data_IF_381452264343
#
_entry.id   IF_381452264343
#
_cell.length_a   1.000
_cell.length_b   1.000
_cell.length_c   1.000
_cell.angle_alpha   90.00
_cell.angle_beta   90.00
_cell.angle_gamma   90.00
#
_symmetry.space_group_name_H-M   'P 1'
#
loop_
_entity.id
_entity.type
_entity.pdbx_description
1 polymer ?
#
# COMPACT_ATOMS: atom_id res chain seq x y z
N UNK A 1 20.22 -1.76 10.22
CA UNK A 1 19.05 -1.89 8.98
C UNK A 1 18.99 -3.56 8.84
N UNK A 2 17.46 -3.64 9.50
CA UNK A 2 16.62 -4.66 9.49
C UNK A 2 16.31 -5.06 7.96
N UNK A 3 16.23 -6.59 7.32
CA UNK A 3 15.70 -7.20 5.97
C UNK A 3 15.07 -8.23 6.57
N UNK A 4 13.59 -7.96 6.38
CA UNK A 4 12.42 -9.29 6.02
C UNK A 4 12.36 -9.58 5.10
N UNK A 5 12.32 -10.93 4.28
CA UNK A 5 11.08 -11.42 3.37
C UNK A 5 10.00 -11.93 3.65
N UNK A 6 8.92 -12.00 2.64
CA UNK A 6 7.74 -12.59 2.94
C UNK A 6 7.25 -13.51 1.55
N UNK A 7 6.87 -14.42 1.85
CA UNK A 7 6.13 -14.82 0.75
C UNK A 7 5.14 -14.57 0.47
N UNK A 8 5.07 -14.47 -1.04
CA UNK A 8 3.74 -13.58 -1.89
C UNK A 8 3.48 -14.58 -3.04
N UNK A 9 2.54 -15.84 -2.80
CA UNK A 9 2.85 -16.11 -3.75
C UNK A 9 1.79 -15.73 -5.26
N UNK A 10 1.12 -15.75 -6.16
CA UNK A 10 0.50 -15.15 -6.61
C UNK A 10 -0.06 -13.25 -6.34
N UNK A 11 1.19 -12.62 -6.28
CA UNK A 11 1.43 -11.52 -5.92
C UNK A 11 2.24 -10.48 -6.91
N UNK A 12 1.22 -9.27 -7.10
CA UNK A 12 2.00 -8.35 -7.69
C UNK A 12 1.83 -7.03 -6.70
N UNK A 13 2.93 -6.62 -6.54
CA UNK A 13 3.58 -5.74 -5.22
C UNK A 13 2.72 -4.13 -6.12
N UNK A 14 3.50 -4.11 -7.72
CA UNK A 14 2.79 -2.74 -8.59
C UNK A 14 1.58 -2.67 -8.46
N UNK A 15 0.92 -3.81 -8.99
CA UNK A 15 -0.34 -3.53 -9.16
C UNK A 15 -1.40 -3.42 -8.04
N UNK A 16 -0.65 -3.83 -6.49
CA UNK A 16 -1.29 -3.72 -5.51
C UNK A 16 -1.33 -2.42 -4.98
N UNK A 17 -0.44 -1.76 -4.79
CA UNK A 17 0.09 -0.44 -4.45
C UNK A 17 -0.65 0.92 -5.14
N UNK A 18 0.11 0.81 -6.73
CA UNK A 18 -0.53 1.95 -7.77
C UNK A 18 -1.71 2.23 -7.45
N UNK A 19 -2.72 1.73 -7.14
CA UNK A 19 -4.33 2.03 -6.93
C UNK A 19 -5.10 2.62 -6.00
N UNK A 20 -4.17 2.16 -4.62
CA UNK A 20 -4.01 2.32 -3.11
C UNK A 20 -3.98 3.32 -2.86
N UNK A 21 -4.59 3.98 -1.77
CA UNK A 21 -4.69 4.99 -0.91
C UNK A 21 -2.91 5.39 -0.36
N UNK A 22 -2.57 3.76 0.09
CA UNK A 22 -1.25 3.46 0.73
C UNK A 22 -0.24 3.98 0.01
N UNK A 23 -0.64 4.27 -1.47
CA UNK A 23 0.64 4.57 -2.29
C UNK A 23 1.11 5.94 -1.76
N UNK A 24 0.11 6.74 -1.42
CA UNK A 24 0.35 8.14 -1.25
C UNK A 24 1.49 8.38 0.03
N UNK A 25 1.82 7.23 0.24
CA UNK A 25 2.57 7.27 1.31
C UNK A 25 4.02 7.04 1.15
N UNK A 26 4.50 6.20 -0.43
CA UNK A 26 5.17 6.37 -1.08
C UNK A 26 5.86 6.47 -2.52
N UNK A 27 6.67 6.63 -2.26
CA UNK A 27 7.54 7.08 -3.56
C UNK A 27 7.76 5.52 -4.55
N UNK A 28 7.79 5.74 -5.86
CA UNK A 28 7.75 4.19 -7.08
C UNK A 28 9.01 4.49 -8.04
N UNK A 29 10.09 4.76 -7.48
CA UNK A 29 11.43 5.20 -8.24
C UNK A 29 11.26 3.89 -9.89
N UNK A 30 10.90 3.09 -9.60
CA UNK A 30 10.90 1.89 -10.57
C UNK A 30 9.52 1.11 -10.20
N UNK A 31 8.95 -0.04 -11.56
CA UNK A 31 8.70 -1.27 -10.82
C UNK A 31 8.75 -1.94 -9.98
N UNK A 32 8.05 -2.59 -9.28
CA UNK A 32 8.13 -3.35 -7.81
C UNK A 32 9.03 -2.79 -7.36
N UNK A 33 9.44 -1.59 -7.16
CA UNK A 33 10.19 -1.03 -5.53
C UNK A 33 9.63 0.49 -5.12
N UNK A 34 9.33 0.43 -4.16
CA UNK A 34 8.53 1.38 -3.17
C UNK A 34 9.47 1.86 -2.05
N UNK A 35 9.33 3.44 -1.57
CA UNK A 35 10.27 4.12 -0.82
C UNK A 35 9.00 4.70 0.19
N UNK A 36 8.92 4.16 1.44
CA UNK A 36 7.98 5.02 2.23
C UNK A 36 8.48 6.58 2.66
N UNK A 37 7.79 7.33 2.35
CA UNK A 37 8.43 8.93 2.11
C UNK A 37 7.56 9.65 3.45
N UNK A 38 6.54 9.26 3.84
CA UNK A 38 5.86 9.84 4.90
C UNK A 38 4.68 8.68 6.24
N UNK A 39 4.25 8.87 7.47
CA UNK A 39 3.97 8.19 7.74
C UNK A 39 4.83 7.28 8.94
N UNK A 40 4.29 6.45 9.50
CA UNK A 40 5.14 4.80 10.10
C UNK A 40 6.40 4.32 9.02
N UNK A 41 6.89 4.55 10.02
CA UNK A 41 8.72 4.19 9.08
C UNK A 41 8.79 4.92 7.95
N UNK A 42 8.53 6.34 7.51
CA UNK A 42 8.55 7.17 6.74
C UNK A 42 10.37 7.26 6.42
N UNK A 43 10.97 7.58 5.28
CA UNK A 43 11.87 7.58 4.98
C UNK A 43 12.93 5.93 5.41
N UNK A 44 12.54 5.48 5.87
CA UNK A 44 12.99 4.45 6.83
C UNK A 44 12.61 3.17 6.11
N UNK A 45 11.63 2.88 5.29
CA UNK A 45 11.13 1.31 4.98
C UNK A 45 11.24 1.81 3.54
N UNK A 46 12.02 0.23 2.90
CA UNK A 46 12.01 0.34 1.36
C UNK A 46 11.03 -1.23 1.34
N UNK A 47 10.37 -1.46 0.25
CA UNK A 47 9.79 -2.41 -0.57
C UNK A 47 10.24 -2.95 -1.94
N UNK A 48 11.00 -4.18 -1.72
CA UNK A 48 10.98 -4.76 -3.08
C UNK A 48 10.67 -5.98 -3.33
N UNK A 49 9.58 -6.59 -4.70
CA UNK A 49 9.28 -7.68 -4.82
C UNK A 49 10.60 -8.41 -6.10
N UNK A 50 10.81 -9.51 -5.69
CA UNK A 50 11.56 -10.50 -6.02
C UNK A 50 11.23 -11.87 -6.62
N UNK A 51 10.09 -11.74 -7.78
CA UNK A 51 9.24 -13.20 -7.90
C UNK A 51 8.37 -12.99 -7.21
N UNK A 52 8.22 -14.25 -6.23
CA UNK A 52 7.35 -14.51 -5.21
C UNK A 52 7.48 -14.11 -3.66
N UNK A 53 8.36 -13.19 -3.68
CA UNK A 53 8.84 -13.20 -2.33
C UNK A 53 8.58 -11.43 -2.24
N UNK A 54 8.48 -10.66 -1.40
CA UNK A 54 8.60 -9.07 -0.92
C UNK A 54 9.74 -8.77 0.47
N UNK A 55 10.51 -8.33 -0.37
CA UNK A 55 11.98 -7.80 0.47
C UNK A 55 11.45 -6.73 1.29
N UNK A 56 11.53 -6.49 2.59
CA UNK A 56 11.48 -5.07 3.35
C UNK A 56 12.86 -4.85 3.69
N UNK A 57 13.16 -3.31 3.82
CA UNK A 57 14.58 -3.17 4.20
C UNK A 57 14.15 -2.04 4.97
N UNK A 58 14.87 -1.92 6.26
CA UNK A 58 13.87 -0.99 7.43
C UNK A 58 15.29 -0.36 8.15
N UNK A 59 15.78 1.09 7.99
CA UNK A 59 16.96 1.41 8.80
C UNK A 59 16.89 1.95 9.88
N UNK A 60 15.25 1.82 10.24
CA UNK A 60 15.44 1.75 11.87
C UNK A 60 15.42 0.80 12.53
N UNK A 61 15.35 0.76 13.71
CA UNK A 61 15.46 0.28 15.09
C UNK A 61 13.93 -0.32 15.34
N UNK A 62 13.07 -1.46 14.97
CA UNK A 62 12.52 -2.30 15.23
C UNK A 62 12.01 -3.54 15.57
N UNK A 63 10.85 -3.86 16.10
CA UNK A 63 10.78 -5.28 16.58
C UNK A 63 10.70 -5.75 15.13
N UNK A 64 11.31 -7.23 15.02
CA UNK A 64 10.98 -7.81 13.74
C UNK A 64 9.31 -8.28 13.40
N UNK A 65 8.92 -8.89 14.62
CA UNK A 65 7.37 -9.05 14.60
C UNK A 65 6.43 -8.17 14.35
N UNK A 66 6.96 -6.87 14.89
CA UNK A 66 6.31 -5.19 14.47
C UNK A 66 6.22 -4.95 13.34
N UNK A 67 7.42 -5.35 12.90
CA UNK A 67 7.91 -4.60 10.96
C UNK A 67 7.25 -5.51 10.58
N UNK A 68 7.42 -6.86 10.92
CA UNK A 68 6.61 -7.82 10.05
C UNK A 68 4.62 -7.61 9.77
N UNK A 69 4.12 -7.07 10.82
CA UNK A 69 2.75 -7.06 10.97
C UNK A 69 2.33 -5.76 10.02
N UNK A 70 3.50 -4.36 10.63
CA UNK A 70 3.17 -3.41 9.72
C UNK A 70 3.30 -3.73 7.56
N UNK A 71 3.86 -4.36 7.77
CA UNK A 71 4.68 -5.10 6.20
C UNK A 71 3.15 -5.39 5.26
N UNK A 72 3.26 -6.68 6.54
CA UNK A 72 1.69 -7.51 5.97
C UNK A 72 0.25 -6.37 5.66
N UNK A 73 0.33 -5.81 6.50
CA UNK A 73 -0.68 -4.91 6.09
C UNK A 73 -0.74 -3.99 5.11
N UNK A 74 0.77 -3.39 5.09
CA UNK A 74 0.54 -2.58 3.91
C UNK A 74 0.67 -3.45 1.93
N UNK A 75 1.04 -4.33 2.70
CA UNK A 75 1.42 -5.08 1.10
C UNK A 75 -0.31 -5.67 0.62
N UNK A 76 -1.24 -5.82 1.80
CA UNK A 76 -2.21 -6.07 1.28
C UNK A 76 -2.29 -7.89 1.82
N UNK A 77 -1.04 -8.43 2.17
CA UNK A 77 -0.81 -9.96 1.98
C UNK A 77 -1.26 -10.43 3.74
N UNK A 78 -2.04 -9.47 4.25
CA UNK A 78 -3.08 -10.12 5.32
C UNK A 78 -4.35 -10.95 4.62
N UNK A 79 -4.61 -10.56 3.73
CA UNK A 79 -6.08 -11.25 3.38
C UNK A 79 -5.13 -12.55 2.22
N UNK A 80 -4.81 -13.50 2.85
CA UNK A 80 -3.98 -15.01 2.27
C UNK A 80 -5.02 -15.43 0.86
N UNK A 81 -6.78 -15.48 0.79
CA UNK A 81 -7.42 -16.32 0.03
C UNK A 81 -8.58 -15.24 -0.66
N UNK A 82 -8.04 -14.23 -1.64
CA UNK A 82 -9.33 -13.59 -2.08
C UNK A 82 -9.68 -14.46 -3.00
N UNK A 83 -9.50 -15.64 -3.92
CA UNK A 83 -10.37 -16.05 -4.80
C UNK A 83 -11.07 -17.36 -3.79
N UNK A 84 -11.36 -17.40 -2.57
CA UNK A 84 -12.41 -17.91 -2.13
C UNK A 84 -13.58 -17.94 -1.95
N UNK A 85 -13.91 -16.25 -2.17
CA UNK A 85 -14.74 -15.15 -2.07
C UNK A 85 -15.75 -15.66 -3.54
N UNK A 86 -14.96 -15.64 -4.76
CA UNK A 86 -15.60 -16.12 -5.97
C UNK A 86 -16.60 -17.08 -6.11
N UNK A 87 -16.39 -18.12 -4.93
CA UNK A 87 -17.33 -19.00 -4.95
C UNK A 87 -18.57 -18.64 -4.50
N UNK A 88 -18.60 -17.83 -3.44
CA UNK A 88 -19.53 -17.17 -2.62
C UNK A 88 -20.68 -16.36 -3.37
N UNK A 89 -20.43 -15.71 -4.59
CA UNK A 89 -21.15 -14.92 -5.38
C UNK A 89 -21.90 -15.86 -6.49
N UNK A 90 -23.49 -15.04 -6.56
CA UNK A 90 -24.50 -15.49 -7.04
C UNK A 90 -23.74 -15.95 -9.01
N UNK A 91 -24.07 -16.96 -9.51
CA UNK A 91 -23.37 -16.90 -10.85
C UNK A 91 -23.76 -15.97 -11.47
N UNK A 92 -24.62 -15.14 -12.04
CA UNK A 92 -24.46 -13.69 -13.05
C UNK A 92 -23.49 -13.20 -12.56
N UNK A 93 -23.19 -12.95 -11.67
CA UNK A 93 -22.27 -11.69 -11.36
C UNK A 93 -20.77 -12.90 -11.28
N UNK A 94 -20.94 -13.71 -11.12
CA UNK A 94 -19.33 -14.49 -10.74
C UNK A 94 -18.58 -14.72 -11.87
N UNK A 95 -18.84 -15.19 -13.26
CA UNK A 95 -18.23 -14.81 -14.40
C UNK A 95 -17.58 -13.76 -14.75
N UNK A 96 -18.50 -12.47 -14.62
CA UNK A 96 -17.61 -10.86 -14.41
C UNK A 96 -16.43 -11.18 -13.64
N UNK A 97 -16.93 -11.35 -12.21
CA UNK A 97 -15.54 -11.48 -11.13
C UNK A 97 -14.40 -12.39 -11.57
N UNK A 98 -14.61 -13.48 -11.85
CA UNK A 98 -13.40 -14.38 -12.20
C UNK A 98 -12.60 -13.63 -13.41
N UNK A 99 -13.26 -13.32 -14.50
CA UNK A 99 -12.53 -12.33 -15.24
C UNK A 99 -11.64 -11.18 -15.23
N UNK A 100 -12.36 -10.19 -14.08
CA UNK A 100 -11.28 -9.76 -13.60
C UNK A 100 -10.59 -10.15 -12.52
N UNK A 101 -10.61 -11.05 -11.88
CA UNK A 101 -9.38 -12.07 -11.21
C UNK A 101 -8.31 -12.26 -11.91
N UNK A 102 -8.73 -12.72 -13.00
CA UNK A 102 -7.88 -13.48 -14.01
C UNK A 102 -6.88 -11.90 -14.64
N UNK A 103 -7.95 -11.00 -15.37
CA UNK A 103 -6.80 -9.81 -15.73
C UNK A 103 -6.18 -9.02 -14.92
N UNK A 104 -6.99 -8.99 -13.57
CA UNK A 104 -5.56 -8.05 -12.65
C UNK A 104 -5.38 -9.36 -11.32
N UNK A 105 -4.92 -10.49 -12.04
CA UNK A 105 -3.72 -11.31 -11.31
C UNK A 105 -3.26 -10.57 -10.06
N UNK A 106 -2.75 -11.03 -9.06
CA UNK A 106 -1.24 -10.75 -7.93
C UNK A 106 -2.08 -9.27 -7.46
N UNK A 107 -3.39 -8.70 -7.55
CA UNK A 107 -3.98 -7.71 -7.37
C UNK A 107 -3.88 -8.47 -5.50
N UNK A 108 -4.05 -7.57 -4.35
CA UNK A 108 -4.54 -7.01 -3.01
C UNK A 108 -4.42 -6.05 -2.34
N UNK A 109 -4.94 -5.72 -1.44
CA UNK A 109 -5.25 -4.56 -0.62
C UNK A 109 -4.97 -3.87 0.21
N UNK A 110 -3.46 -3.36 0.19
CA UNK A 110 -2.72 -2.26 0.63
C UNK A 110 -3.67 -1.78 2.01
N UNK A 111 -3.68 -1.88 3.36
CA UNK A 111 -4.09 -1.07 4.24
C UNK A 111 -3.22 -0.50 5.19
N UNK A 112 -3.23 0.63 5.80
CA UNK A 112 -2.10 1.65 6.59
C UNK A 112 -3.09 2.07 7.83
N UNK A 113 -3.55 1.42 8.76
CA UNK A 113 -4.14 1.58 9.61
C UNK A 113 -3.87 2.24 10.85
N UNK A 114 -2.36 2.50 10.78
CA UNK A 114 -1.31 2.98 12.08
C UNK A 114 -0.88 4.09 11.57
N UNK A 115 -1.55 4.42 10.25
CA UNK A 115 -1.46 6.10 9.58
C UNK A 115 -2.78 6.16 8.89
N UNK A 116 -3.45 5.71 9.58
CA UNK A 116 -5.12 6.35 9.33
C UNK A 116 -5.56 7.68 8.89
N UNK A 117 -4.76 8.89 9.75
CA UNK A 117 -5.22 10.18 9.76
C UNK A 117 -4.22 11.02 7.73
N UNK A 118 -3.43 10.11 7.75
CA UNK A 118 -2.86 10.36 6.23
C UNK A 118 -3.53 9.77 5.00
N UNK A 119 -4.10 8.54 5.32
CA UNK A 119 -5.22 7.82 4.81
C UNK A 119 -6.02 8.62 4.14
N UNK A 120 -7.27 9.18 5.73
CA UNK A 120 -7.89 10.07 5.77
C UNK A 120 -7.95 10.89 4.74
N UNK A 121 -6.80 12.23 4.61
CA UNK A 121 -6.14 12.71 4.05
C UNK A 121 -6.24 12.45 2.56
N UNK A 122 -5.48 11.22 2.07
CA UNK A 122 -5.53 11.40 0.66
C UNK A 122 -6.67 10.42 -0.03
N UNK A 123 -7.99 10.06 0.95
CA UNK A 123 -9.10 9.51 -0.02
C UNK A 123 -9.99 10.82 -0.16
N UNK A 124 -9.57 12.04 0.99
CA UNK A 124 -10.69 13.13 1.02
C UNK A 124 -9.92 14.11 -0.84
N UNK A 125 -8.85 13.98 -0.89
CA UNK A 125 -8.15 14.70 -1.79
C UNK A 125 -8.56 13.76 -2.82
N UNK A 126 -8.90 12.68 -2.69
CA UNK A 126 -9.18 11.76 -4.33
C UNK A 126 -10.75 12.70 -4.51
N UNK A 127 -11.49 13.13 -4.28
CA UNK A 127 -12.70 13.40 -4.58
C UNK A 127 -12.50 14.44 -5.87
N UNK A 128 -12.89 13.90 -7.35
CA UNK A 128 -13.33 13.87 -8.27
C UNK A 128 -11.92 14.56 -8.89
N UNK A 129 -10.37 14.17 -8.27
CA UNK A 129 -9.30 14.47 -9.03
C UNK A 129 -8.67 12.57 -9.43
N UNK A 130 -7.32 12.85 -10.39
CA UNK A 130 -7.05 11.71 -10.90
C UNK A 130 -5.84 11.45 -9.57
N UNK A 131 -5.97 10.28 -9.24
CA UNK A 131 -4.81 9.08 -8.38
C UNK A 131 -3.32 10.02 -8.47
N UNK A 132 -2.48 10.16 -9.59
CA UNK A 132 -1.38 10.96 -9.80
C UNK A 132 -1.21 12.17 -8.94
N UNK A 133 -2.66 13.06 -9.12
CA UNK A 133 -2.36 14.71 -9.05
C UNK A 133 -2.63 14.63 -7.03
N UNK A 134 -3.53 13.09 -6.69
CA UNK A 134 -3.61 13.10 -5.22
C UNK A 134 -2.05 12.62 -4.92
N UNK A 135 -1.53 12.14 -5.20
CA UNK A 135 0.08 11.55 -4.91
C UNK A 135 0.79 12.81 -4.91
N UNK A 136 0.94 13.91 -6.22
CA UNK A 136 1.53 15.00 -5.85
C UNK A 136 1.10 15.47 -4.64
N UNK A 137 0.00 15.70 -4.45
CA UNK A 137 -0.39 17.47 -3.08
C UNK A 137 -0.08 16.42 -1.92
N UNK A 138 -0.48 15.17 -1.72
CA UNK A 138 -0.09 14.43 -0.61
C UNK A 138 1.32 14.40 -0.25
N UNK A 139 2.00 14.55 -1.11
CA UNK A 139 3.26 14.61 -0.96
C UNK A 139 3.89 16.00 -0.40
N UNK A 140 3.40 16.83 -1.08
CA UNK A 140 3.64 18.24 -1.26
C UNK A 140 3.19 19.02 0.74
N UNK A 141 1.97 18.31 1.18
CA UNK A 141 1.88 18.37 2.15
C UNK A 141 2.50 17.70 3.28
N UNK A 142 2.65 16.43 3.14
CA UNK A 142 3.97 15.36 4.13
C UNK A 142 5.30 16.05 4.15
N UNK A 143 5.66 16.70 2.98
CA UNK A 143 7.36 17.34 3.02
C UNK A 143 7.15 18.65 4.03
N UNK A 144 5.56 19.74 4.25
CA UNK A 144 5.52 20.51 4.75
C UNK A 144 5.37 20.92 6.18
N UNK A 145 4.39 20.00 6.44
CA UNK A 145 3.38 19.08 7.10
C UNK A 145 3.42 17.96 8.11
N UNK A 146 4.25 17.12 7.88
CA UNK A 146 4.64 15.69 8.04
C UNK A 146 3.01 15.03 8.46
N UNK A 147 2.12 15.14 7.94
CA UNK A 147 0.98 14.75 7.83
C UNK A 147 -0.30 15.50 9.10
N UNK A 148 0.38 16.33 9.98
CA UNK A 148 0.27 17.44 11.58
C UNK A 148 -1.27 18.08 10.62
N UNK A 149 -2.35 17.30 11.29
CA UNK A 149 -3.84 18.16 10.97
C UNK A 149 -3.67 19.45 11.42
N UNK A 150 -3.25 19.71 12.44
CA UNK A 150 -3.74 21.06 13.17
C UNK A 150 -2.74 22.05 12.06
N UNK A 151 -1.64 21.65 11.82
CA UNK A 151 -1.23 22.90 11.12
C UNK A 151 -1.40 22.96 10.18
N UNK A 152 -2.45 22.38 9.12
CA UNK A 152 -2.97 22.10 8.06
C UNK A 152 -4.48 23.24 7.94
N UNK A 153 -4.68 23.24 9.85
CA UNK A 153 -6.10 23.75 9.85
C UNK A 153 -5.71 25.70 9.87
N UNK A 154 -4.46 26.35 10.18
CA UNK A 154 -3.93 27.39 9.95
C UNK A 154 -3.26 27.43 8.73
N UNK A 155 -3.63 26.82 6.99
CA UNK A 155 -3.33 27.23 6.05
C UNK A 155 -3.81 28.85 5.37
#
# INVERSE_FOLDING_TARGET
MIAIELEAEEYDLQKSFEPSFVSSLYENPKPGVWIKVAGTLGKALRLEQHGDWVAAFCSMSIDEEHLRSLIVLETGLWYRDPSGFLEKVRAPFRGVLEKLAEAYRGVRIPIAPHDAHYILLSVLLSRRANYEMVRRWCYAIWSRYDGNLERLAYL
#
